data_IF_308944117533
#
_entry.id   IF_308944117533
#
_cell.length_a   1.000
_cell.length_b   1.000
_cell.length_c   1.000
_cell.angle_alpha   90.00
_cell.angle_beta   90.00
_cell.angle_gamma   90.00
#
_symmetry.space_group_name_H-M   'P 1'
#
loop_
_entity.id
_entity.type
_entity.pdbx_description
1 polymer ?
#
# COMPACT_ATOMS: atom_id res chain seq x y z
N UNK A 1 7.07 -18.72 29.53
CA UNK A 1 5.71 -19.83 28.42
C UNK A 1 6.71 -19.54 27.41
N UNK A 2 7.74 -20.13 26.73
CA UNK A 2 7.71 -20.70 25.66
C UNK A 2 7.09 -21.72 24.39
N UNK A 3 6.77 -20.44 23.30
CA UNK A 3 5.75 -21.38 22.30
C UNK A 3 6.66 -22.01 21.91
N UNK A 4 7.16 -23.30 22.12
CA UNK A 4 7.81 -24.41 20.81
C UNK A 4 7.04 -23.78 19.38
N UNK A 5 8.42 -23.85 18.70
CA UNK A 5 7.70 -24.08 17.23
C UNK A 5 7.74 -25.10 16.38
N UNK A 6 6.35 -25.82 16.48
CA UNK A 6 5.74 -26.89 15.74
C UNK A 6 7.03 -26.94 14.01
N UNK A 7 7.44 -27.72 13.71
CA UNK A 7 8.20 -27.71 12.41
C UNK A 7 7.69 -28.00 11.11
N UNK A 8 6.22 -29.04 11.56
CA UNK A 8 5.57 -29.63 10.26
C UNK A 8 4.29 -28.89 9.63
N UNK A 9 4.15 -27.21 9.80
CA UNK A 9 3.10 -26.96 9.08
C UNK A 9 4.58 -25.62 8.89
N UNK A 10 4.15 -25.17 7.54
CA UNK A 10 5.05 -23.99 6.85
C UNK A 10 4.18 -22.86 7.05
N UNK A 11 5.17 -21.76 7.67
CA UNK A 11 4.43 -20.42 8.34
C UNK A 11 3.45 -20.06 7.38
N UNK A 12 1.96 -19.77 7.56
CA UNK A 12 0.96 -18.98 6.62
C UNK A 12 1.54 -17.55 5.97
N UNK A 13 1.90 -17.68 4.76
CA UNK A 13 2.04 -16.44 4.34
C UNK A 13 1.52 -14.86 4.94
N UNK A 14 2.27 -14.54 5.08
CA UNK A 14 1.87 -12.82 6.10
C UNK A 14 0.84 -11.74 5.02
N UNK A 15 -0.74 -11.52 5.68
CA UNK A 15 -0.99 -10.59 5.32
C UNK A 15 -0.16 -9.42 4.42
N UNK A 16 -0.79 -8.83 3.26
CA UNK A 16 0.44 -8.22 2.24
C UNK A 16 0.14 -7.12 2.76
N UNK A 17 1.17 -6.35 3.23
CA UNK A 17 1.59 -4.83 3.68
C UNK A 17 2.15 -4.24 2.37
N UNK A 18 0.96 -2.97 2.23
CA UNK A 18 1.33 -1.72 1.11
C UNK A 18 1.76 -1.18 2.18
N UNK A 19 3.17 -0.67 1.37
CA UNK A 19 4.10 -0.07 2.21
C UNK A 19 3.93 1.33 1.93
N UNK A 20 3.64 1.41 0.68
CA UNK A 20 2.84 3.30 -0.02
C UNK A 20 2.07 3.50 0.43
N UNK A 21 0.79 2.58 0.39
CA UNK A 21 -0.61 3.26 1.30
C UNK A 21 -0.30 3.94 2.78
N UNK A 22 0.24 2.37 3.42
CA UNK A 22 1.18 2.95 4.96
C UNK A 22 1.14 4.36 4.87
N UNK A 23 2.24 4.50 4.28
CA UNK A 23 3.33 6.13 4.18
C UNK A 23 2.27 7.19 3.83
N UNK A 24 1.28 7.14 3.04
CA UNK A 24 0.76 8.06 2.36
C UNK A 24 -0.42 8.39 3.53
N UNK A 25 -1.40 7.28 4.00
CA UNK A 25 -2.41 7.43 4.84
C UNK A 25 -1.33 8.20 5.70
N UNK A 26 -0.44 7.95 6.64
CA UNK A 26 -0.23 8.18 7.89
C UNK A 26 0.62 9.60 7.89
N UNK A 27 1.06 10.08 6.50
CA UNK A 27 1.50 11.31 6.50
C UNK A 27 0.03 12.30 5.95
N UNK A 28 -0.94 12.01 5.50
CA UNK A 28 -2.29 13.00 5.29
C UNK A 28 -2.54 13.59 6.51
N UNK A 29 -3.03 11.72 7.45
CA UNK A 29 -3.72 12.38 8.69
C UNK A 29 -2.46 12.48 9.61
N UNK A 30 -1.31 12.98 9.76
CA UNK A 30 -0.43 13.77 10.79
C UNK A 30 -0.14 14.68 10.74
N UNK A 31 -0.01 15.85 9.78
CA UNK A 31 -0.03 17.18 9.58
C UNK A 31 0.97 17.34 7.84
N UNK A 32 0.99 16.11 7.38
CA UNK A 32 1.91 16.65 5.56
C UNK A 32 1.00 17.30 5.25
N UNK A 33 -0.84 16.74 4.86
CA UNK A 33 -1.65 17.99 4.36
C UNK A 33 -1.47 19.40 4.59
N UNK A 34 -0.68 19.48 5.89
CA UNK A 34 -0.66 21.56 6.13
C UNK A 34 0.61 21.50 5.99
N UNK A 35 2.00 20.55 5.43
CA UNK A 35 3.24 20.74 5.19
C UNK A 35 4.20 21.18 6.43
N UNK A 36 3.18 20.61 7.76
CA UNK A 36 3.90 20.23 8.98
C UNK A 36 4.71 19.07 9.45
N UNK A 37 5.96 19.22 8.98
CA UNK A 37 7.52 17.70 9.23
C UNK A 37 7.48 17.46 10.69
N UNK A 38 7.46 18.67 11.61
CA UNK A 38 7.51 18.77 12.60
C UNK A 38 6.77 17.43 13.67
N UNK A 39 5.14 17.99 13.17
CA UNK A 39 4.24 16.89 13.87
C UNK A 39 4.31 15.64 13.06
N UNK A 40 4.50 15.10 12.12
CA UNK A 40 4.79 14.05 11.29
C UNK A 40 6.16 13.10 11.79
N UNK A 41 6.61 14.11 12.10
CA UNK A 41 8.44 13.24 12.63
C UNK A 41 8.14 12.53 14.05
N UNK A 42 7.07 13.66 15.15
CA UNK A 42 6.69 13.20 16.38
C UNK A 42 5.89 12.05 16.46
N UNK A 43 5.20 11.60 15.11
CA UNK A 43 4.27 11.01 15.10
C UNK A 43 4.58 9.32 14.80
N UNK A 44 5.85 9.63 14.33
CA UNK A 44 6.80 8.76 13.90
C UNK A 44 7.41 7.44 15.07
N UNK A 45 8.24 8.68 16.13
CA UNK A 45 8.67 8.99 16.85
C UNK A 45 7.83 8.09 18.13
N UNK A 46 6.55 8.20 17.96
CA UNK A 46 5.67 7.54 19.25
C UNK A 46 5.25 6.38 18.62
N UNK A 47 4.95 6.73 17.28
CA UNK A 47 4.23 4.87 16.65
C UNK A 47 5.59 3.56 16.84
N UNK A 48 6.71 4.10 16.68
CA UNK A 48 7.95 3.21 16.44
C UNK A 48 7.91 2.87 17.82
N UNK A 49 7.80 3.69 18.79
CA UNK A 49 8.24 3.63 20.82
C UNK A 49 6.04 2.68 21.27
N UNK A 50 5.34 2.53 20.10
CA UNK A 50 4.49 1.93 20.56
C UNK A 50 4.26 0.51 19.86
N UNK A 51 4.61 0.17 18.62
CA UNK A 51 4.98 -0.92 18.25
C UNK A 51 5.92 -1.46 18.59
N UNK A 52 6.89 -0.76 19.16
CA UNK A 52 8.24 -1.89 19.95
C UNK A 52 7.89 -2.00 21.11
N UNK A 53 6.64 -1.29 21.61
CA UNK A 53 6.11 -1.77 23.27
C UNK A 53 5.19 -2.99 23.03
N UNK A 54 4.45 -3.43 21.75
CA UNK A 54 3.47 -3.65 21.81
C UNK A 54 3.66 -5.36 21.27
N UNK A 55 5.06 -5.45 20.84
CA UNK A 55 5.95 -6.79 20.10
C UNK A 55 6.83 -7.17 21.70
N UNK A 56 6.58 -6.65 22.93
CA UNK A 56 7.73 -6.74 23.64
C UNK A 56 9.19 -6.55 23.22
N UNK A 57 9.40 -5.62 22.18
CA UNK A 57 10.59 -5.62 21.55
C UNK A 57 11.53 -3.98 21.72
N UNK A 58 11.28 -3.78 23.03
CA UNK A 58 11.99 -2.90 23.86
C UNK A 58 13.30 -2.68 23.59
N UNK A 59 14.28 -1.62 24.01
CA UNK A 59 15.66 -1.76 23.79
C UNK A 59 15.97 -2.33 24.91
N UNK A 60 17.03 -2.94 25.73
CA UNK A 60 17.55 -3.59 26.86
C UNK A 60 18.28 -2.29 27.39
N UNK A 61 18.64 -2.48 28.79
CA UNK A 61 19.58 -2.14 29.62
C UNK A 61 20.49 -2.48 30.01
N UNK A 62 21.54 -2.93 30.09
CA UNK A 62 22.15 -3.77 30.65
C UNK A 62 22.78 -3.45 31.94
N UNK A 63 21.90 -3.38 33.32
CA UNK A 63 22.76 -3.11 34.26
C UNK A 63 23.47 -4.26 35.00
N UNK A 64 24.85 -3.76 35.12
CA UNK A 64 25.82 -4.49 35.87
C UNK A 64 25.70 -3.72 37.01
N UNK A 65 26.30 -4.71 38.38
CA UNK A 65 25.81 -3.90 39.82
C UNK A 65 27.24 -2.61 40.34
N UNK A 66 27.00 -1.83 40.66
CA UNK A 66 27.78 -0.55 40.91
C UNK A 66 28.41 -0.10 39.27
N UNK A 67 27.81 -0.38 38.12
CA UNK A 67 27.93 1.02 36.85
C UNK A 67 27.01 1.44 35.83
N UNK A 68 26.90 2.57 35.63
CA UNK A 68 25.82 3.01 34.55
C UNK A 68 25.23 1.86 33.89
N UNK A 69 23.73 1.74 33.50
CA UNK A 69 23.17 1.31 32.61
C UNK A 69 23.43 1.28 31.61
N UNK A 70 24.22 0.05 31.01
CA UNK A 70 25.24 0.45 29.39
C UNK A 70 23.81 -0.01 28.56
N UNK A 71 23.11 1.37 27.31
CA UNK A 71 21.89 0.87 26.31
C UNK A 71 22.74 -0.11 25.51
N UNK A 72 21.95 -1.39 25.26
CA UNK A 72 21.89 -2.46 24.43
C UNK A 72 20.45 -2.20 23.23
N UNK A 73 20.81 -2.09 22.35
CA UNK A 73 19.94 -1.51 21.12
C UNK A 73 19.59 -3.10 20.89
N UNK A 74 18.13 -3.31 20.32
CA UNK A 74 17.76 -4.50 19.86
C UNK A 74 17.25 -3.95 18.38
N UNK A 75 18.27 -4.61 17.64
CA UNK A 75 18.16 -4.57 16.02
C UNK A 75 16.90 -5.52 15.27
N UNK A 76 16.10 -5.07 14.31
CA UNK A 76 15.42 -6.03 13.77
C UNK A 76 16.05 -7.30 12.71
N UNK A 77 16.81 -8.37 13.46
CA UNK A 77 16.94 -9.19 12.49
C UNK A 77 15.43 -10.20 11.93
N UNK A 78 16.12 -10.66 10.62
CA UNK A 78 15.28 -11.88 10.06
C UNK A 78 14.19 -12.93 11.05
N UNK A 79 15.21 -13.15 11.24
CA UNK A 79 15.07 -14.52 12.75
C UNK A 79 14.12 -13.57 13.78
N UNK A 80 13.92 -13.02 13.69
CA UNK A 80 12.82 -12.34 14.92
C UNK A 80 11.33 -11.91 14.20
N UNK A 81 11.58 -11.84 12.76
CA UNK A 81 10.14 -11.62 12.22
C UNK A 81 9.26 -12.31 12.46
N UNK A 82 8.57 -12.64 13.55
CA UNK A 82 7.63 -13.15 13.52
C UNK A 82 5.70 -12.35 13.14
N UNK A 83 5.94 -11.18 12.43
CA UNK A 83 4.68 -10.47 12.69
C UNK A 83 5.28 -9.10 11.59
N UNK A 84 4.32 -9.27 10.78
CA UNK A 84 4.01 -7.53 9.97
C UNK A 84 4.62 -6.39 10.44
N UNK A 85 4.54 -6.35 12.00
CA UNK A 85 4.52 -4.97 12.60
C UNK A 85 6.25 -4.67 13.08
N UNK A 86 6.99 -5.72 12.50
CA UNK A 86 8.64 -5.59 12.48
C UNK A 86 8.92 -4.88 11.75
N UNK A 87 8.38 -4.92 10.18
CA UNK A 87 8.33 -4.33 8.51
C UNK A 87 8.13 -2.35 9.28
N UNK A 88 6.92 -2.64 9.74
CA UNK A 88 6.24 -1.29 10.08
C UNK A 88 7.20 -0.70 10.93
N UNK A 89 8.00 -1.44 11.89
CA UNK A 89 9.23 -0.22 12.81
C UNK A 89 10.10 0.23 11.77
N UNK A 90 10.41 -0.89 11.11
CA UNK A 90 11.46 0.17 9.72
C UNK A 90 10.89 1.04 9.02
N UNK A 91 9.92 0.88 8.51
CA UNK A 91 9.39 1.58 7.51
C UNK A 91 9.28 3.00 8.10
N UNK A 92 8.90 3.37 9.60
CA UNK A 92 8.55 4.14 10.48
C UNK A 92 9.59 4.66 10.85
N UNK A 93 11.22 4.08 11.07
CA UNK A 93 12.21 4.42 11.19
C UNK A 93 12.82 5.15 9.98
N UNK A 94 12.52 4.97 9.03
CA UNK A 94 12.96 5.67 7.50
C UNK A 94 11.86 6.80 7.22
N UNK A 95 10.94 6.82 7.54
CA UNK A 95 9.75 8.38 8.17
C UNK A 95 10.38 9.13 8.80
N UNK A 96 10.65 8.89 10.02
CA UNK A 96 11.33 9.89 11.23
C UNK A 96 12.44 10.55 10.33
N UNK A 97 13.49 9.63 9.82
CA UNK A 97 14.69 10.60 9.52
C UNK A 97 14.32 11.36 8.09
N UNK A 98 13.43 10.87 7.04
CA UNK A 98 12.82 11.48 6.04
C UNK A 98 12.41 12.67 6.14
N UNK A 99 11.50 12.79 7.43
CA UNK A 99 10.59 13.46 7.62
C UNK A 99 11.44 14.93 8.60
N UNK A 100 12.99 14.58 9.43
CA UNK A 100 13.71 15.27 9.69
C UNK A 100 14.48 16.01 8.33
N UNK A 101 14.88 15.28 7.31
CA UNK A 101 15.69 16.14 6.58
C UNK A 101 14.48 16.96 5.91
N UNK A 102 13.65 16.86 5.40
CA UNK A 102 12.70 17.42 5.15
C UNK A 102 12.47 18.79 6.21
N UNK A 103 12.20 18.59 7.08
CA UNK A 103 11.88 20.00 8.15
C UNK A 103 12.84 20.71 8.17
N UNK A 104 14.19 20.05 8.38
CA UNK A 104 15.50 21.09 8.03
C UNK A 104 15.64 21.79 6.62
N UNK A 105 15.45 21.06 5.38
CA UNK A 105 15.29 21.42 3.93
C UNK A 105 14.22 22.78 4.19
N UNK A 106 13.16 22.65 4.96
CA UNK A 106 12.62 24.02 4.77
C UNK A 106 12.78 25.62 5.65
N UNK A 107 13.78 24.93 7.06
CA UNK A 107 14.77 25.41 7.84
C UNK A 107 15.45 26.22 7.14
N UNK A 108 16.28 25.64 6.32
CA UNK A 108 17.09 26.02 5.15
C UNK A 108 17.38 27.52 4.37
N UNK A 109 16.09 27.07 3.79
CA UNK A 109 16.08 27.91 3.08
C UNK A 109 16.89 28.06 1.85
N UNK A 110 17.33 28.89 1.31
CA UNK A 110 18.18 29.77 0.29
C UNK A 110 19.78 29.45 0.83
N UNK A 111 19.93 29.33 2.17
CA UNK A 111 21.36 29.18 2.84
C UNK A 111 22.10 28.14 2.17
N UNK A 112 22.72 28.28 1.14
CA UNK A 112 23.61 26.99 0.58
C UNK A 112 24.82 26.16 1.19
N UNK A 113 25.37 27.36 2.71
CA UNK A 113 26.42 26.99 3.09
C UNK A 113 26.13 26.46 4.90
N UNK A 114 24.54 26.19 4.68
CA UNK A 114 24.31 26.30 6.36
C UNK A 114 24.78 25.07 6.56
N UNK A 115 25.16 25.04 7.94
CA UNK A 115 25.49 23.51 8.99
C UNK A 115 24.43 22.61 8.93
N UNK A 116 22.99 23.04 8.52
CA UNK A 116 21.92 22.64 8.87
C UNK A 116 21.93 21.83 7.43
N UNK A 117 22.29 21.94 6.57
CA UNK A 117 22.37 21.33 5.31
C UNK A 117 23.49 20.09 5.17
N UNK A 118 24.28 19.93 6.35
CA UNK A 118 25.16 18.60 6.28
C UNK A 118 24.19 18.05 7.35
N UNK A 119 23.53 18.33 8.00
CA UNK A 119 22.51 17.84 9.38
C UNK A 119 21.74 17.28 8.33
N UNK A 120 20.42 17.74 7.43
CA UNK A 120 19.63 17.51 6.59
C UNK A 120 20.72 16.14 5.78
N UNK A 121 21.27 16.03 4.89
CA UNK A 121 22.08 15.27 4.11
C UNK A 121 22.41 13.97 5.10
N UNK A 122 22.74 14.23 6.43
CA UNK A 122 23.12 13.04 7.28
C UNK A 122 21.71 12.42 7.72
N UNK A 123 21.44 13.00 7.82
CA UNK A 123 19.55 12.48 7.94
C UNK A 123 18.98 11.68 6.77
N UNK A 124 19.10 12.28 5.49
CA UNK A 124 18.64 11.20 4.37
C UNK A 124 19.68 9.91 4.48
N UNK A 125 20.92 10.45 4.37
CA UNK A 125 22.23 8.87 4.52
C UNK A 125 21.49 7.83 5.64
N UNK A 126 21.18 8.07 6.97
CA UNK A 126 20.58 7.56 7.95
C UNK A 126 18.70 6.88 7.15
N UNK A 127 18.12 7.40 6.76
CA UNK A 127 16.99 7.12 6.17
C UNK A 127 17.46 6.04 5.13
N UNK A 128 18.37 6.22 4.14
CA UNK A 128 19.21 4.52 3.18
C UNK A 128 19.81 3.81 3.71
N UNK A 129 20.21 4.16 4.79
CA UNK A 129 20.89 2.96 6.21
C UNK A 129 19.26 2.30 6.55
N UNK A 130 18.58 2.85 6.90
CA UNK A 130 17.32 2.41 7.66
C UNK A 130 16.12 1.46 6.46
N UNK A 131 16.24 1.92 5.42
CA UNK A 131 15.67 1.51 3.97
C UNK A 131 16.36 0.15 2.99
N UNK A 132 17.73 -0.15 3.64
CA UNK A 132 18.63 -1.11 3.19
C UNK A 132 18.37 -2.37 4.37
N UNK A 133 18.27 -1.63 5.70
CA UNK A 133 17.61 -2.94 6.66
C UNK A 133 16.37 -3.39 6.32
N UNK A 134 15.93 -2.66 5.76
CA UNK A 134 14.57 -3.29 5.52
C UNK A 134 14.34 -4.08 4.30
N UNK A 135 15.15 -3.65 3.17
CA UNK A 135 15.13 -4.84 1.96
C UNK A 135 16.23 -5.65 2.29
N UNK A 136 17.35 -5.82 2.88
CA UNK A 136 18.08 -7.19 3.52
C UNK A 136 16.64 -7.84 4.10
N UNK A 137 15.86 -7.05 5.32
CA UNK A 137 14.78 -8.03 6.03
C UNK A 137 13.94 -8.77 4.61
N UNK A 138 13.35 -7.79 4.03
CA UNK A 138 11.94 -8.74 3.00
C UNK A 138 12.98 -9.57 1.92
N UNK A 139 14.26 -9.18 1.76
CA UNK A 139 14.76 -10.66 0.98
C UNK A 139 15.05 -12.27 1.69
N UNK A 140 15.51 -11.69 2.84
CA UNK A 140 16.07 -12.87 4.19
C UNK A 140 14.49 -13.53 4.30
N UNK A 141 13.64 -13.05 4.54
CA UNK A 141 12.26 -13.19 5.08
C UNK A 141 11.15 -13.72 3.74
N UNK A 142 11.04 -15.52 3.88
CA UNK A 142 9.95 -16.12 2.78
C UNK A 142 8.81 -15.83 2.73
N UNK A 143 8.41 -15.26 3.74
CA UNK A 143 7.12 -15.31 4.40
C UNK A 143 6.55 -13.71 3.67
N UNK A 144 7.31 -12.96 3.45
CA UNK A 144 7.05 -11.55 2.94
C UNK A 144 6.26 -11.99 1.68
N UNK A 145 5.45 -11.69 0.80
CA UNK A 145 4.88 -11.70 -0.49
C UNK A 145 5.57 -10.67 -1.20
N UNK A 146 5.60 -11.46 -2.46
CA UNK A 146 6.66 -10.95 -3.62
C UNK A 146 6.08 -9.75 -4.12
N UNK A 147 5.06 -9.27 -3.71
CA UNK A 147 4.34 -7.91 -4.05
C UNK A 147 4.94 -6.89 -2.94
N UNK A 148 4.85 -7.15 -1.93
CA UNK A 148 5.54 -6.18 -0.98
C UNK A 148 6.97 -6.52 -0.69
N UNK A 149 7.77 -6.85 -1.54
CA UNK A 149 9.53 -7.16 -1.62
C UNK A 149 9.37 -6.15 -2.49
N UNK A 150 8.57 -6.23 -3.72
CA UNK A 150 9.24 -4.95 -4.84
C UNK A 150 8.65 -3.52 -4.55
N UNK A 151 7.36 -3.71 -3.17
CA UNK A 151 7.41 -2.00 -2.82
C UNK A 151 8.22 -1.40 -2.01
N UNK A 152 9.07 -2.23 -1.33
CA UNK A 152 10.42 -2.31 -0.30
C UNK A 152 11.46 -1.95 -0.92
N UNK A 153 11.72 -2.62 -2.22
CA UNK A 153 12.69 -2.19 -3.34
C UNK A 153 12.75 -0.97 -3.94
N UNK A 154 11.38 -0.90 -3.84
CA UNK A 154 10.90 1.04 -4.87
C UNK A 154 10.94 1.79 -3.43
N UNK A 155 10.62 1.46 -2.35
CA UNK A 155 10.51 2.33 -1.58
C UNK A 155 11.75 3.05 -0.93
N UNK A 156 13.03 2.19 -1.01
CA UNK A 156 14.70 2.18 -1.01
C UNK A 156 14.97 2.50 -1.98
N UNK A 157 14.96 2.56 -3.22
CA UNK A 157 15.45 3.09 -4.21
C UNK A 157 14.94 4.58 -4.31
N UNK A 158 13.52 5.00 -3.86
CA UNK A 158 12.93 5.92 -4.13
C UNK A 158 13.85 7.22 -2.52
N UNK A 159 13.92 6.72 -1.84
CA UNK A 159 14.86 7.16 -0.75
C UNK A 159 16.02 7.41 -0.83
N UNK A 160 16.89 6.36 -1.77
CA UNK A 160 18.16 6.61 -2.20
C UNK A 160 18.23 7.90 -3.12
N UNK A 161 17.16 8.16 -4.46
CA UNK A 161 17.01 8.50 -5.39
C UNK A 161 17.10 10.23 -4.80
N UNK A 162 16.25 10.76 -3.77
CA UNK A 162 16.09 11.75 -3.00
C UNK A 162 17.38 12.34 -2.33
N UNK A 163 18.46 11.29 -1.64
CA UNK A 163 19.26 11.64 -1.27
C UNK A 163 20.25 12.06 -2.39
N UNK A 164 20.50 11.18 -3.59
CA UNK A 164 21.37 11.25 -4.73
C UNK A 164 20.84 12.94 -5.73
N UNK A 165 19.97 13.10 -5.83
CA UNK A 165 19.27 14.47 -5.69
C UNK A 165 20.09 15.60 -5.10
N UNK A 166 19.91 15.35 -3.38
CA UNK A 166 20.58 16.45 -2.60
C UNK A 166 22.23 16.48 -2.94
N UNK A 167 22.67 15.40 -3.07
CA UNK A 167 24.15 15.53 -3.48
C UNK A 167 24.62 16.08 -4.79
N UNK A 168 23.62 16.42 -5.59
CA UNK A 168 23.65 17.11 -7.35
C UNK A 168 24.37 15.98 -8.00
N UNK A 169 23.73 14.61 -7.31
CA UNK A 169 24.58 13.15 -8.74
C UNK A 169 23.20 12.96 -9.33
N UNK A 170 23.27 13.66 -10.11
CA UNK A 170 22.22 13.55 -11.16
C UNK A 170 22.17 12.12 -12.02
N UNK A 171 22.81 11.78 -12.58
CA UNK A 171 22.92 10.05 -13.26
C UNK A 171 22.89 9.05 -12.11
N UNK A 172 22.58 9.28 -11.37
CA UNK A 172 22.52 8.01 -10.45
C UNK A 172 21.18 8.39 -9.86
N UNK A 173 21.01 9.27 -9.52
CA UNK A 173 19.13 9.63 -9.42
C UNK A 173 18.65 9.36 -10.20
N UNK A 174 18.85 9.69 -11.84
CA UNK A 174 18.14 9.59 -12.69
C UNK A 174 17.78 8.07 -13.08
N UNK A 175 18.85 7.32 -12.97
CA UNK A 175 18.87 5.59 -12.93
C UNK A 175 17.65 4.96 -11.71
N UNK A 176 17.93 5.83 -10.62
CA UNK A 176 16.97 5.15 -9.68
C UNK A 176 15.67 5.73 -9.44
N UNK A 177 15.34 6.71 -10.14
CA UNK A 177 14.11 7.18 -10.59
C UNK A 177 13.34 5.90 -11.75
N UNK A 178 14.12 5.90 -12.68
CA UNK A 178 13.85 4.92 -13.46
C UNK A 178 13.69 4.24 -13.08
N UNK A 179 14.35 3.44 -12.32
CA UNK A 179 13.34 1.87 -11.57
C UNK A 179 12.79 2.04 -10.89
N UNK A 180 12.60 2.75 -10.03
CA UNK A 180 11.30 3.26 -8.97
C UNK A 180 9.94 3.10 -10.26
N UNK A 181 9.93 4.15 -11.01
CA UNK A 181 8.59 4.00 -11.99
C UNK A 181 8.83 2.82 -12.90
N UNK A 182 9.28 2.12 -13.25
CA UNK A 182 9.48 0.35 -13.84
C UNK A 182 8.61 -0.13 -12.79
N UNK A 183 9.57 0.08 -11.81
CA UNK A 183 8.55 -1.47 -10.70
C UNK A 183 7.17 -0.65 -10.21
N UNK A 184 6.70 0.46 -10.19
CA UNK A 184 5.45 0.79 -9.98
C UNK A 184 4.39 0.47 -11.08
N UNK A 185 4.99 1.02 -12.21
CA UNK A 185 4.20 0.64 -13.49
C UNK A 185 3.60 -0.99 -13.85
N UNK A 186 5.00 -2.02 -13.25
CA UNK A 186 4.57 -3.71 -12.65
C UNK A 186 3.68 -3.81 -11.84
N UNK A 187 3.74 -3.01 -10.72
CA UNK A 187 2.71 -3.44 -10.08
C UNK A 187 1.42 -2.69 -9.78
N UNK A 188 1.60 -1.61 -11.21
CA UNK A 188 -0.01 -1.13 -11.15
C UNK A 188 -0.67 -2.26 -11.99
N UNK A 189 0.18 -3.06 -13.48
CA UNK A 189 -0.78 -3.95 -13.84
C UNK A 189 -0.78 -4.99 -13.01
N UNK A 190 -0.36 -5.78 -11.89
CA UNK A 190 -0.79 -6.67 -11.67
C UNK A 190 -1.57 -6.95 -9.86
N UNK A 191 -1.58 -5.11 -9.58
CA UNK A 191 -2.45 -5.37 -8.50
C UNK A 191 -4.19 -5.15 -9.21
N UNK A 192 -5.19 -5.63 -8.34
CA UNK A 192 -6.52 -5.30 -8.51
C UNK A 192 -7.05 -4.48 -8.08
N UNK A 193 -6.64 -3.80 -7.16
CA UNK A 193 -7.09 -2.63 -6.08
C UNK A 193 -6.99 -1.26 -7.02
N UNK A 194 -8.12 -0.47 -7.32
CA UNK A 194 -8.23 0.62 -7.69
C UNK A 194 -7.28 1.45 -6.74
N UNK A 195 -8.09 1.56 -5.49
CA UNK A 195 -7.01 2.96 -4.72
C UNK A 195 -5.58 2.60 -4.78
N UNK A 196 -5.07 1.33 -4.41
CA UNK A 196 -3.20 1.32 -4.70
C UNK A 196 -2.70 1.58 -5.99
N UNK A 197 -3.51 1.59 -7.39
CA UNK A 197 -3.27 1.47 -8.53
C UNK A 197 -3.05 2.75 -8.63
N UNK A 198 -4.22 3.70 -8.19
CA UNK A 198 -4.21 5.19 -8.01
C UNK A 198 -3.11 5.66 -7.43
N UNK A 199 -2.68 5.17 -6.22
CA UNK A 199 -1.49 5.80 -5.40
C UNK A 199 0.10 5.56 -5.87
N UNK A 200 0.03 3.93 -6.89
CA UNK A 200 1.10 3.48 -8.17
C UNK A 200 1.13 5.08 -8.82
N UNK A 201 0.24 5.44 -9.56
CA UNK A 201 0.43 6.70 -10.53
C UNK A 201 0.95 7.73 -9.86
N UNK A 202 0.06 8.16 -9.06
CA UNK A 202 0.48 9.31 -8.42
C UNK A 202 1.95 9.06 -7.96
N UNK A 203 2.72 8.33 -7.46
CA UNK A 203 3.74 7.77 -7.34
C UNK A 203 4.58 8.14 -8.58
N UNK A 204 4.26 7.45 -9.33
CA UNK A 204 4.87 8.04 -10.55
C UNK A 204 4.93 9.08 -11.40
N UNK A 205 4.05 10.21 -11.33
CA UNK A 205 4.07 11.30 -11.28
C UNK A 205 4.90 12.54 -10.49
N UNK A 206 4.88 11.76 -8.97
CA UNK A 206 6.24 12.68 -8.54
C UNK A 206 7.67 12.56 -8.96
N UNK A 207 7.59 11.22 -9.13
CA UNK A 207 9.24 10.89 -9.35
C UNK A 207 9.19 11.40 -11.31
N UNK A 208 8.76 11.46 -11.60
CA UNK A 208 8.77 12.15 -13.05
C UNK A 208 8.54 13.29 -13.03
N UNK A 209 8.38 14.17 -12.24
CA UNK A 209 9.40 15.46 -11.30
C UNK A 209 10.70 15.83 -11.37
N UNK A 210 11.11 14.92 -10.59
CA UNK A 210 12.23 15.14 -10.12
C UNK A 210 13.06 14.11 -11.73
N UNK A 211 12.71 13.28 -12.31
CA UNK A 211 12.94 12.28 -13.29
C UNK A 211 13.74 14.16 -14.39
N UNK A 212 12.31 14.46 -14.58
CA UNK A 212 12.81 15.68 -16.03
C UNK A 212 13.74 16.41 -15.14
N UNK A 213 14.18 17.02 -13.45
CA UNK A 213 15.06 17.77 -13.17
C UNK A 213 16.49 17.26 -13.20
N UNK A 214 16.70 16.24 -13.05
CA UNK A 214 17.74 15.29 -13.45
C UNK A 214 18.13 15.45 -14.60
N UNK A 215 16.90 15.13 -15.74
CA UNK A 215 17.64 15.40 -17.31
C UNK A 215 18.13 16.75 -17.54
N UNK A 216 17.52 17.65 -17.29
CA UNK A 216 18.13 18.86 -17.26
C UNK A 216 19.42 19.27 -17.19
N UNK A 217 19.57 19.07 -15.47
CA UNK A 217 20.62 18.87 -15.09
C UNK A 217 21.76 18.35 -15.67
N UNK A 218 21.78 16.89 -16.17
CA UNK A 218 22.46 16.17 -16.87
C UNK A 218 22.73 16.48 -18.00
N UNK A 219 22.14 16.95 -18.87
CA UNK A 219 22.24 17.24 -20.22
C UNK A 219 23.35 19.11 -20.17
N UNK A 220 23.49 19.82 -19.55
CA UNK A 220 24.33 20.83 -18.82
C UNK A 220 25.58 20.34 -18.65
N UNK A 221 25.51 18.86 -17.77
CA UNK A 221 26.96 18.48 -17.38
C UNK A 221 27.40 17.38 -18.50
N UNK A 222 26.35 16.72 -19.88
CA UNK A 222 27.29 16.22 -20.82
C UNK A 222 27.68 16.80 -21.87
N UNK A 223 27.72 18.09 -21.95
CA UNK A 223 28.51 19.07 -22.90
C UNK A 223 29.95 19.38 -21.87
N UNK A 224 29.79 18.81 -20.46
CA UNK A 224 31.15 19.11 -19.89
C UNK A 224 32.50 17.35 -20.30
N UNK A 225 31.39 16.71 -20.17
CA UNK A 225 32.09 15.18 -19.81
C UNK A 225 31.52 13.93 -20.71
N UNK A 226 31.98 13.43 -21.72
CA UNK A 226 31.81 11.84 -21.83
C UNK A 226 32.79 10.88 -21.17
N UNK A 227 31.81 10.45 -20.61
CA UNK A 227 32.53 9.09 -19.86
C UNK A 227 31.61 8.06 -18.76
N UNK A 228 31.40 7.12 -19.27
CA UNK A 228 31.01 6.04 -17.94
C UNK A 228 29.61 4.74 -17.92
N UNK A 229 29.26 4.20 -18.44
CA UNK A 229 28.41 3.26 -18.15
C UNK A 229 28.44 2.78 -17.02
N UNK A 230 27.39 3.40 -16.19
CA UNK A 230 27.37 2.59 -14.94
C UNK A 230 25.92 1.69 -14.52
N UNK A 231 27.01 0.51 -14.71
CA UNK A 231 26.57 -0.81 -14.69
C UNK A 231 25.48 -0.91 -13.29
N UNK A 232 24.43 -0.61 -12.84
CA UNK A 232 23.58 -0.99 -11.81
C UNK A 232 23.63 -2.68 -11.63
N UNK A 233 24.71 -2.66 -10.58
CA UNK A 233 24.38 -3.97 -9.83
C UNK A 233 22.96 -4.03 -8.87
N UNK A 234 22.01 -4.83 -9.95
CA UNK A 234 20.81 -5.13 -9.23
C UNK A 234 19.67 -5.18 -10.00
N UNK A 235 19.71 -4.82 -11.34
CA UNK A 235 18.96 -5.25 -12.89
C UNK A 235 18.31 -6.49 -12.60
N UNK A 236 19.27 -7.15 -12.86
CA UNK A 236 19.34 -8.87 -12.81
C UNK A 236 18.54 -9.64 -11.51
N UNK A 237 18.38 -8.92 -10.49
CA UNK A 237 17.64 -9.75 -9.54
C UNK A 237 16.22 -8.82 -9.04
N UNK A 238 16.28 -7.74 -10.23
CA UNK A 238 14.58 -7.20 -10.41
C UNK A 238 13.98 -7.71 -11.23
N UNK A 239 14.72 -8.17 -12.29
CA UNK A 239 14.21 -9.28 -13.39
C UNK A 239 13.30 -10.25 -13.16
N UNK A 240 14.65 -11.01 -11.90
CA UNK A 240 14.15 -12.51 -11.66
C UNK A 240 13.20 -12.31 -10.50
N UNK A 241 13.11 -11.02 -9.54
CA UNK A 241 11.36 -11.07 -8.61
C UNK A 241 10.42 -10.89 -10.21
N UNK A 242 10.67 -9.72 -10.69
CA UNK A 242 9.66 -9.57 -11.81
C UNK A 242 8.81 -11.22 -12.39
N UNK A 243 10.10 -11.93 -12.87
CA UNK A 243 9.15 -13.03 -13.60
C UNK A 243 8.46 -13.89 -12.61
N UNK A 244 9.47 -14.06 -11.40
CA UNK A 244 8.67 -14.59 -10.11
C UNK A 244 7.38 -14.35 -9.96
N UNK A 245 6.92 -13.09 -10.13
CA UNK A 245 5.82 -12.50 -9.82
C UNK A 245 4.82 -12.90 -11.08
N UNK A 246 5.31 -12.84 -12.56
CA UNK A 246 4.39 -13.65 -13.45
C UNK A 246 3.92 -15.16 -13.80
N UNK A 247 4.76 -15.73 -13.28
CA UNK A 247 4.40 -17.00 -12.63
C UNK A 247 3.04 -17.34 -11.64
N UNK A 248 3.71 -16.53 -10.75
CA UNK A 248 2.52 -16.47 -10.02
C UNK A 248 1.30 -15.91 -10.44
N UNK A 249 0.80 -15.21 -10.49
CA UNK A 249 -0.30 -14.88 -11.50
C UNK A 249 -0.63 -15.23 -12.45
N UNK A 250 -0.21 -15.81 -12.99
CA UNK A 250 -0.20 -17.04 -14.26
C UNK A 250 -0.86 -18.62 -13.36
N UNK A 251 -0.11 -19.05 -12.30
CA UNK A 251 -1.31 -19.94 -11.59
C UNK A 251 -2.04 -19.70 -10.98
N UNK A 252 -2.28 -18.37 -10.20
CA UNK A 252 -3.49 -17.76 -9.74
C UNK A 252 -4.93 -17.93 -10.80
N UNK A 253 -4.32 -16.84 -11.78
CA UNK A 253 -5.14 -17.45 -13.04
C UNK A 253 -5.59 -18.44 -13.33
N UNK A 254 -4.80 -19.83 -13.52
CA UNK A 254 -5.66 -20.79 -13.77
C UNK A 254 -6.14 -21.37 -12.63
N UNK A 255 -5.87 -21.42 -11.57
CA UNK A 255 -6.88 -21.32 -10.42
C UNK A 255 -8.06 -21.18 -10.37
N UNK A 256 -8.06 -19.91 -10.73
CA UNK A 256 -9.21 -18.77 -11.13
C UNK A 256 -10.48 -19.68 -12.00
N UNK A 257 -9.78 -19.86 -13.41
CA UNK A 257 -9.95 -20.74 -14.21
C UNK A 257 -11.07 -22.20 -14.21
N UNK A 258 -9.83 -22.76 -13.19
CA UNK A 258 -10.04 -24.33 -12.81
C UNK A 258 -11.29 -24.21 -11.90
N UNK A 259 -11.39 -23.17 -11.29
CA UNK A 259 -12.74 -23.02 -10.05
C UNK A 259 -14.07 -22.61 -10.62
N UNK A 260 -13.83 -21.37 -11.77
CA UNK A 260 -14.58 -21.38 -12.55
C UNK A 260 -15.51 -22.02 -13.52
N UNK A 261 -14.36 -23.17 -13.85
CA UNK A 261 -14.78 -24.50 -14.93
C UNK A 261 -15.56 -25.28 -13.53
N UNK A 262 -15.18 -25.75 -12.07
CA UNK A 262 -16.22 -26.67 -11.68
C UNK A 262 -17.38 -26.20 -10.93
N UNK A 263 -17.35 -24.52 -10.61
CA UNK A 263 -18.49 -24.25 -10.19
C UNK A 263 -19.70 -24.10 -11.35
N UNK A 264 -19.15 -23.95 -12.56
CA UNK A 264 -20.03 -24.18 -13.80
C UNK A 264 -20.84 -25.51 -14.18
N UNK A 265 -19.79 -26.68 -13.74
CA UNK A 265 -19.91 -27.83 -13.62
C UNK A 265 -21.00 -28.13 -12.19
N UNK A 266 -20.65 -28.01 -11.37
CA UNK A 266 -21.32 -28.18 -10.15
C UNK A 266 -22.80 -27.73 -10.48
N UNK A 267 -23.40 -26.18 -11.10
CA UNK A 267 -23.92 -25.57 -11.70
C UNK A 267 -25.27 -26.46 -12.31
N UNK A 268 -24.21 -26.70 -13.68
CA UNK A 268 -25.22 -27.82 -14.33
C UNK A 268 -25.37 -29.04 -14.24
N UNK A 269 -24.58 -29.59 -13.22
CA UNK A 269 -25.31 -31.05 -12.29
C UNK A 269 -26.21 -30.45 -11.17
N UNK A 270 -26.58 -29.36 -11.05
CA UNK A 270 -27.86 -29.10 -9.81
C UNK A 270 -28.65 -29.32 -11.16
N UNK A 271 -28.87 -28.45 -11.94
CA UNK A 271 -30.01 -27.97 -13.14
C UNK A 271 -30.07 -29.16 -13.73
N UNK A 272 -29.22 -30.25 -14.10
CA UNK A 272 -29.43 -31.70 -14.75
C UNK A 272 -30.77 -32.73 -13.59
N UNK A 273 -30.21 -32.30 -12.08
CA UNK A 273 -30.45 -33.48 -11.49
C UNK A 273 -31.69 -32.94 -11.29
N UNK A 274 -32.35 -31.87 -10.98
CA UNK A 274 -34.02 -31.46 -10.66
C UNK A 274 -34.85 -31.70 -11.63
N UNK A 275 -34.60 -31.51 -12.54
CA UNK A 275 -35.77 -31.57 -13.56
C UNK A 275 -36.26 -33.35 -13.84
N UNK A 276 -35.20 -34.01 -13.72
CA UNK A 276 -35.61 -35.75 -14.01
C UNK A 276 -35.68 -36.17 -13.19
N UNK A 277 -36.02 -36.09 -11.46
CA UNK A 277 -36.14 -36.44 -10.49
C UNK A 277 -38.02 -35.81 -9.94
N UNK A 278 -38.98 -35.16 -11.17
CA UNK A 278 -40.02 -34.96 -10.55
C UNK A 278 -41.03 -35.88 -11.26
N UNK A 279 -40.93 -36.88 -10.01
CA UNK A 279 -42.18 -37.97 -10.23
C UNK A 279 -43.87 -37.19 -10.73
N UNK A 280 -44.14 -37.13 -11.71
CA UNK A 280 -45.43 -36.12 -12.08
C UNK A 280 -46.65 -36.62 -11.34
N UNK A 281 -46.47 -38.21 -10.78
CA UNK A 281 -47.58 -38.87 -9.67
C UNK A 281 -47.52 -37.72 -8.46
N UNK A 282 -46.42 -37.83 -7.74
CA UNK A 282 -46.42 -36.91 -6.00
C UNK A 282 -46.39 -35.57 -6.28
N UNK A 283 -46.35 -34.59 -7.64
CA UNK A 283 -47.03 -33.33 -7.89
C UNK A 283 -48.43 -33.25 -7.91
N UNK A 284 -49.09 -34.37 -8.68
CA UNK A 284 -50.64 -34.36 -8.58
C UNK A 284 -51.47 -34.72 -6.97
N UNK A 285 -50.49 -35.16 -6.21
CA UNK A 285 -50.86 -36.08 -5.21
C UNK A 285 -50.59 -34.82 -4.12
N UNK A 286 -49.69 -34.27 -4.12
CA UNK A 286 -49.98 -32.55 -3.12
C UNK A 286 -50.87 -32.08 -3.19
N UNK A 287 -51.87 -31.93 -2.48
CA UNK A 287 -52.88 -30.33 -2.41
C UNK A 287 -51.66 -29.09 -2.27
N UNK A 288 -51.56 -28.51 -3.31
CA UNK A 288 -50.73 -27.26 -2.85
C UNK A 288 -51.49 -26.49 -1.68
N UNK A 289 -50.04 -26.00 -0.63
CA UNK A 289 -50.25 -25.66 0.61
C UNK A 289 -50.64 -24.15 0.27
N UNK A 290 -51.10 -23.61 -0.24
CA UNK A 290 -51.75 -22.23 -0.83
C UNK A 290 -52.71 -22.21 0.27
N UNK A 291 -51.72 -21.22 0.79
CA UNK A 291 -52.49 -20.37 2.13
C UNK A 291 -53.15 -19.46 1.40
N UNK A 292 -54.18 -19.65 1.61
CA UNK A 292 -55.44 -18.60 2.02
C UNK A 292 -54.95 -17.43 1.83
N UNK A 293 -54.37 -16.28 0.73
CA UNK A 293 -54.41 -15.30 1.08
C UNK A 293 -55.52 -14.59 1.91
N UNK A 294 -54.86 -13.51 2.85
CA UNK A 294 -56.35 -12.75 3.60
C UNK A 294 -57.09 -11.95 3.04
N UNK A 295 -58.44 -12.18 3.21
CA UNK A 295 -59.59 -11.38 2.52
C UNK A 295 -59.07 -9.86 2.06
N UNK A 296 -58.20 -9.42 1.45
CA UNK A 296 -57.58 -8.27 1.02
C UNK A 296 -59.05 -7.39 0.37
N UNK A 297 -59.00 -6.37 1.49
CA UNK A 297 -59.87 -5.16 1.39
C UNK A 297 -59.23 -4.59 0.80
N UNK A 298 -59.66 -3.25 -0.28
CA UNK A 298 -59.65 -2.53 -1.18
C UNK A 298 -59.58 -1.52 0.01
N UNK A 299 -57.94 -1.15 0.08
CA UNK A 299 -57.64 0.28 0.85
C UNK A 299 -57.43 1.04 -0.15
N UNK A 300 -58.41 2.47 -0.16
CA UNK A 300 -58.21 3.56 -0.10
C UNK A 300 -57.04 4.35 -0.51
N UNK A 301 -56.07 3.86 -1.42
CA UNK A 301 -54.78 4.65 -1.50
C UNK A 301 -55.63 5.62 -2.56
N UNK A 302 -55.05 6.56 -1.43
CA UNK A 302 -55.21 7.89 -1.80
C UNK A 302 -53.91 8.07 -3.13
N UNK A 303 -53.97 8.42 -4.23
CA UNK A 303 -53.34 8.30 -4.59
C UNK A 303 -52.42 8.73 -4.49
N UNK A 304 -51.02 8.53 -4.02
CA UNK A 304 -49.64 9.14 -4.17
C UNK A 304 -49.24 9.82 -5.58
N UNK A 305 -49.92 10.78 -5.70
CA UNK A 305 -49.74 11.55 -7.27
C UNK A 305 -48.13 12.15 -6.71
N UNK A 306 -47.07 11.33 -6.94
CA UNK A 306 -46.04 11.18 -7.16
C UNK A 306 -45.85 12.88 -8.43
N UNK A 307 -46.86 13.88 -8.52
CA UNK A 307 -46.25 14.56 -9.02
C UNK A 307 -45.23 15.69 -9.03
N UNK A 308 -43.79 14.81 -9.46
CA UNK A 308 -42.41 15.32 -9.11
C UNK A 308 -42.44 16.74 -10.04
N UNK A 309 -43.88 16.95 -10.81
CA UNK A 309 -43.57 18.25 -12.13
C UNK A 309 -44.05 19.50 -10.75
N UNK A 310 -44.98 19.31 -10.24
CA UNK A 310 -45.24 20.60 -9.41
C UNK A 310 -44.28 21.16 -8.41
N UNK A 311 -43.05 20.87 -8.38
CA UNK A 311 -42.05 21.22 -7.50
C UNK A 311 -40.73 22.22 -8.70
N UNK A 312 -41.42 21.64 -9.73
CA UNK A 312 -40.39 22.35 -10.66
C UNK A 312 -40.79 23.46 -11.50
N UNK A 313 -42.17 23.56 -11.05
CA UNK A 313 -42.96 25.26 -11.60
C UNK A 313 -42.60 26.65 -10.78
N UNK A 314 -42.33 27.60 -11.33
CA UNK A 314 -42.13 28.98 -10.69
C UNK A 314 -43.82 28.71 -9.87
N UNK A 315 -43.52 30.03 -8.72
CA UNK A 315 -44.72 30.31 -8.65
C UNK A 315 -45.65 30.66 -8.76
N UNK A 316 -45.49 31.10 -9.93
CA UNK A 316 -46.49 32.57 -10.76
C UNK A 316 -47.91 31.61 -11.45
N UNK A 317 -47.73 30.04 -11.72
CA UNK A 317 -48.71 29.46 -12.31
C UNK A 317 -50.04 29.09 -11.56
N UNK A 318 -49.77 29.21 -9.89
CA UNK A 318 -50.57 28.62 -8.90
C UNK A 318 -52.34 28.95 -8.60
N UNK A 319 -52.56 29.26 -9.85
CA UNK A 319 -54.38 29.49 -9.93
C UNK A 319 -55.06 28.64 -10.54
N UNK A 320 -56.03 28.20 -10.18
CA UNK A 320 -57.15 27.25 -10.77
C UNK A 320 -57.05 25.91 -10.74
N UNK A 321 -57.28 25.55 -9.75
CA UNK A 321 -58.75 24.10 -9.70
C UNK A 321 -59.29 24.28 -8.58
N UNK A 322 -60.74 25.37 -8.99
CA UNK A 322 -61.72 24.79 -8.26
C UNK A 322 -62.20 22.93 -8.46
N UNK A 323 -62.81 22.81 -7.34
CA UNK A 323 -64.20 21.80 -7.10
C UNK A 323 -64.17 21.37 -8.47
N UNK A 324 -63.86 19.38 -7.88
CA UNK A 324 -64.91 18.27 -8.52
C UNK A 324 -65.22 17.75 -7.07
N UNK A 325 -66.83 18.16 -6.62
CA UNK A 325 -67.55 16.80 -5.91
C UNK A 325 -67.44 15.92 -6.58
#
# INVERSE_FOLDING_TARGET
>A
MTTSVDPTNPPAPFETVSVLRLIKDAQQKHGLRQGNYLRYRGYCSRRIRRLRSSLNFTNQHKCLPKRAAKFVGRSVTPEVVTDVRFAEILIFEVERHWAYAMQLKLEVGDDMLSRKKFHMRQKLRRAVKSARKLETLAKNCESVTVVTRLEVQAYSAFIRAILDVELKQWRKAMELCRTVKKIYEKLSTSVKDQEIVDLYASRCREVQNTLRLCEYNCTDEASADDAGNVSIAGEDELDLDFNKLNVLAEEKLTEIKSNADEATKHLLKQLEGDWKSVDLTKLKALKPNISSLPHLQPMPCKPMFFDLARNYLPEGSRAASEFLT
#
